data_IF_158030210001
#
_entry.id   IF_158030210001
#
_cell.length_a   1.000
_cell.length_b   1.000
_cell.length_c   1.000
_cell.angle_alpha   90.00
_cell.angle_beta   90.00
_cell.angle_gamma   90.00
#
_symmetry.space_group_name_H-M   'P 1'
#
loop_
_entity.id
_entity.type
_entity.pdbx_description
1 polymer ?
#
# COMPACT_ATOMS: atom_id res chain seq x y z
N UNK A 1 15.26 -15.01 10.95
CA UNK A 1 15.20 -14.25 9.97
C UNK A 1 14.60 -12.41 10.23
N UNK A 2 15.38 -11.70 9.78
CA UNK A 2 15.18 -10.09 10.55
C UNK A 2 13.57 -9.60 9.52
N UNK A 3 12.78 -8.89 10.09
CA UNK A 3 11.29 -8.28 9.54
C UNK A 3 11.91 -7.11 9.54
N UNK A 4 11.11 -6.30 8.55
CA UNK A 4 11.03 -5.21 8.34
C UNK A 4 10.52 -4.04 9.46
N UNK A 5 9.35 -4.38 10.07
CA UNK A 5 7.91 -3.62 10.08
C UNK A 5 8.44 -2.40 11.22
N UNK A 6 9.54 -2.73 12.44
CA UNK A 6 10.78 -1.33 12.72
C UNK A 6 10.71 -0.48 11.44
N UNK A 7 11.62 -0.67 10.54
CA UNK A 7 11.94 -0.04 9.71
C UNK A 7 11.28 0.83 8.65
N UNK A 8 9.50 0.14 8.27
CA UNK A 8 8.56 0.26 7.51
C UNK A 8 8.03 1.29 8.44
N UNK A 9 7.79 1.32 9.55
CA UNK A 9 7.06 2.08 10.32
C UNK A 9 8.11 3.64 10.26
N UNK A 10 9.02 3.17 10.62
CA UNK A 10 10.24 4.79 10.51
C UNK A 10 10.35 5.15 9.45
N UNK A 11 9.69 4.61 8.06
CA UNK A 11 10.00 5.45 7.20
C UNK A 11 8.32 6.26 6.85
N UNK A 12 7.63 5.53 6.79
CA UNK A 12 6.24 5.71 7.09
C UNK A 12 6.41 7.42 7.76
N UNK A 13 6.78 7.13 9.03
CA UNK A 13 6.39 8.57 10.11
C UNK A 13 7.32 9.87 9.03
N UNK A 14 8.58 9.50 8.73
CA UNK A 14 9.26 10.59 7.89
C UNK A 14 8.58 11.26 6.83
N UNK A 15 8.28 10.48 5.99
CA UNK A 15 7.48 10.70 4.85
C UNK A 15 6.36 11.94 4.76
N UNK A 16 7.01 12.88 4.58
CA UNK A 16 5.90 14.78 4.43
C UNK A 16 4.77 14.12 3.86
N UNK A 17 3.75 15.44 4.67
CA UNK A 17 2.65 15.26 4.12
C UNK A 17 2.86 15.69 2.72
N UNK A 18 2.21 15.07 1.44
CA UNK A 18 1.99 15.47 0.31
C UNK A 18 1.24 16.69 0.01
N UNK A 19 1.05 16.56 -1.28
CA UNK A 19 0.21 17.74 -1.71
C UNK A 19 -1.42 17.63 -1.46
N UNK A 20 -1.61 16.03 -0.85
CA UNK A 20 -3.12 15.61 -0.65
C UNK A 20 -3.31 14.96 -1.16
N UNK A 21 -4.25 14.44 -1.24
CA UNK A 21 -5.06 13.33 -1.49
C UNK A 21 -6.08 13.05 -2.95
N UNK A 22 -5.65 13.53 -4.32
CA UNK A 22 -6.36 13.48 -5.30
C UNK A 22 -6.29 12.06 -6.52
N UNK A 23 -7.21 11.74 -6.49
CA UNK A 23 -7.44 10.32 -7.39
C UNK A 23 -8.10 10.88 -8.63
N UNK A 24 -7.77 10.43 -9.68
CA UNK A 24 -8.51 10.92 -11.27
C UNK A 24 -8.85 9.34 -12.17
N UNK A 25 -8.63 8.31 -11.62
CA UNK A 25 -8.95 7.39 -12.45
C UNK A 25 -9.34 6.90 -14.14
N UNK A 26 -9.04 6.27 -15.01
CA UNK A 26 -9.91 6.36 -15.98
C UNK A 26 -10.91 5.76 -15.78
N UNK A 27 -11.89 6.34 -16.56
CA UNK A 27 -13.39 5.15 -16.76
C UNK A 27 -13.04 4.22 -16.71
N UNK A 28 -14.44 3.68 -16.00
CA UNK A 28 -13.99 1.93 -16.13
C UNK A 28 -15.60 1.64 -16.15
N UNK A 29 -16.30 0.05 -16.81
CA UNK A 29 -17.66 -0.32 -17.00
C UNK A 29 -17.77 -1.12 -15.37
N UNK A 30 -19.27 -0.98 -15.06
CA UNK A 30 -19.57 -1.31 -13.89
C UNK A 30 -19.67 -2.81 -13.46
N UNK A 31 -19.17 -4.02 -14.78
CA UNK A 31 -18.48 -5.22 -14.68
C UNK A 31 -17.03 -4.76 -15.05
N UNK A 32 -16.40 -3.88 -14.88
CA UNK A 32 -14.85 -4.26 -14.97
C UNK A 32 -14.15 -4.36 -14.05
N UNK A 33 -13.74 -5.59 -13.22
CA UNK A 33 -13.17 -6.11 -12.35
C UNK A 33 -11.72 -5.49 -12.24
N UNK A 34 -11.31 -4.67 -12.75
CA UNK A 34 -9.82 -3.93 -12.89
C UNK A 34 -10.09 -3.08 -11.82
N UNK A 35 -8.74 -3.10 -10.93
CA UNK A 35 -8.89 -1.38 -9.59
C UNK A 35 -8.52 -0.71 -10.63
N UNK A 36 -9.12 0.75 -10.74
CA UNK A 36 -8.86 1.92 -11.37
C UNK A 36 -7.21 2.28 -10.77
N UNK A 37 -7.18 2.83 -12.07
CA UNK A 37 -5.22 3.21 -11.22
C UNK A 37 -5.47 4.60 -12.37
N UNK A 38 -4.77 5.71 -11.48
CA UNK A 38 -4.41 7.02 -12.11
C UNK A 38 -3.41 6.94 -13.47
N UNK A 39 -3.56 6.90 -14.50
CA UNK A 39 -2.23 7.13 -15.78
C UNK A 39 -1.11 8.10 -15.17
N UNK A 40 -1.38 9.33 -14.79
CA UNK A 40 -0.34 10.73 -14.75
C UNK A 40 0.52 9.86 -13.13
N UNK A 41 0.42 9.08 -12.37
CA UNK A 41 1.62 9.41 -11.34
C UNK A 41 1.36 8.06 -10.28
N UNK A 42 2.18 7.48 -9.61
CA UNK A 42 2.04 6.00 -8.92
C UNK A 42 1.91 6.36 -7.07
N UNK A 43 1.33 7.86 -7.21
CA UNK A 43 1.06 8.22 -5.43
C UNK A 43 2.05 8.14 -4.41
N UNK A 44 3.32 7.96 -5.09
CA UNK A 44 4.48 8.26 -3.93
C UNK A 44 4.50 9.64 -3.96
N UNK A 45 5.57 10.16 -2.64
CA UNK A 45 5.92 11.60 -2.59
C UNK A 45 6.77 12.04 -3.12
N UNK A 46 7.91 11.00 -3.89
CA UNK A 46 8.82 11.42 -4.67
C UNK A 46 9.10 10.38 -5.99
N UNK A 47 9.90 10.62 -6.93
CA UNK A 47 10.04 10.22 -7.73
C UNK A 47 11.11 8.66 -7.39
N UNK A 48 10.37 7.64 -7.56
CA UNK A 48 11.60 6.44 -6.43
C UNK A 48 12.48 5.82 -7.94
N UNK A 49 13.65 5.40 -7.28
CA UNK A 49 14.51 4.59 -8.60
C UNK A 49 14.65 3.89 -7.79
N UNK A 50 15.67 2.47 -8.34
CA UNK A 50 16.25 1.11 -7.82
C UNK A 50 17.52 1.10 -9.32
N UNK A 51 18.33 1.11 -8.80
CA UNK A 51 19.53 0.87 -9.80
C UNK A 51 19.79 2.07 -10.63
N UNK A 52 19.34 2.89 -10.39
CA UNK A 52 19.22 4.21 -11.84
C UNK A 52 17.88 4.06 -12.50
N UNK A 53 16.97 3.23 -12.16
CA UNK A 53 15.83 3.14 -13.02
C UNK A 53 14.76 3.92 -12.39
N UNK A 54 13.87 4.50 -12.51
CA UNK A 54 12.44 4.92 -12.21
C UNK A 54 12.15 3.87 -12.10
N UNK A 55 11.24 3.39 -10.79
CA UNK A 55 9.90 2.56 -10.52
C UNK A 55 9.19 2.66 -10.03
N UNK A 56 9.05 4.19 -9.73
CA UNK A 56 7.54 4.61 -9.32
C UNK A 56 7.95 5.92 -9.35
N UNK A 57 6.83 7.07 -9.97
CA UNK A 57 6.64 8.52 -10.49
C UNK A 57 5.56 8.78 -9.41
N UNK A 58 5.82 10.20 -8.87
CA UNK A 58 5.34 11.10 -8.09
C UNK A 58 4.69 12.27 -9.00
N UNK A 59 3.75 13.03 -8.43
CA UNK A 59 2.66 13.79 -9.04
C UNK A 59 3.55 15.34 -9.26
N UNK A 60 3.57 15.80 -10.25
CA UNK A 60 4.06 17.00 -9.80
C UNK A 60 3.51 17.99 -9.09
N UNK A 61 2.34 17.66 -8.70
CA UNK A 61 1.54 18.95 -7.61
C UNK A 61 1.58 18.20 -6.13
N UNK A 62 2.27 17.08 -5.87
CA UNK A 62 2.62 16.57 -4.46
C UNK A 62 1.15 15.82 -4.52
N UNK A 63 0.01 14.96 -5.19
CA UNK A 63 -0.78 14.22 -4.97
C UNK A 63 -0.39 12.67 -4.52
N UNK A 64 -0.89 12.34 -3.29
CA UNK A 64 -0.63 10.82 -3.12
C UNK A 64 -1.43 9.48 -3.27
N UNK A 65 -1.49 8.43 -3.00
CA UNK A 65 -2.13 7.40 -2.89
C UNK A 65 -1.51 6.54 -1.72
N UNK A 66 -2.85 5.49 -1.33
CA UNK A 66 -2.61 4.55 -0.39
C UNK A 66 -1.58 3.64 -0.69
N UNK A 67 -1.29 2.94 -2.22
CA UNK A 67 -1.01 2.37 -2.63
C UNK A 67 0.38 2.50 -2.93
N UNK A 68 0.44 4.04 -3.17
CA UNK A 68 2.36 4.63 -3.71
C UNK A 68 3.25 4.59 -2.18
N UNK A 69 2.53 5.21 -1.61
CA UNK A 69 3.03 5.92 -0.12
C UNK A 69 3.18 4.24 0.97
N UNK A 70 2.31 3.68 0.80
CA UNK A 70 2.69 2.23 1.32
C UNK A 70 3.98 1.43 0.73
N UNK A 71 4.18 1.38 -0.69
CA UNK A 71 5.18 0.93 -1.71
C UNK A 71 6.36 1.54 -1.14
N UNK A 72 6.76 3.00 -0.95
CA UNK A 72 7.57 4.12 -0.90
C UNK A 72 8.22 4.13 0.65
N UNK A 73 7.33 3.33 1.66
CA UNK A 73 7.44 3.09 2.79
C UNK A 73 7.98 1.71 3.27
N UNK A 74 7.60 1.13 2.44
CA UNK A 74 8.22 -0.03 2.37
C UNK A 74 9.75 0.19 1.39
N UNK A 75 9.88 0.22 0.45
CA UNK A 75 10.85 0.86 -0.36
C UNK A 75 11.97 1.56 0.64
N UNK A 76 11.79 2.44 0.99
CA UNK A 76 12.93 3.20 2.07
C UNK A 76 12.87 2.67 3.35
N UNK A 77 12.19 1.17 3.52
CA UNK A 77 13.03 0.38 4.70
C UNK A 77 13.92 -0.60 4.24
N UNK A 78 14.78 -0.12 3.09
CA UNK A 78 15.62 -0.64 2.25
C UNK A 78 15.42 -2.48 2.60
N UNK A 79 14.89 -2.66 1.91
CA UNK A 79 14.46 -4.38 1.79
C UNK A 79 15.52 -5.01 1.29
N UNK A 80 16.01 -6.27 1.58
CA UNK A 80 17.08 -7.35 0.49
C UNK A 80 16.61 -7.66 -0.43
N UNK A 81 16.50 -6.84 -1.37
CA UNK A 81 15.90 -7.23 -2.85
C UNK A 81 16.70 -7.88 -3.55
N UNK A 82 18.03 -7.96 -3.32
CA UNK A 82 19.17 -9.47 -4.14
C UNK A 82 18.96 -9.11 -5.73
N UNK A 83 18.77 -9.65 -6.44
CA UNK A 83 19.21 -9.37 -7.94
C UNK A 83 17.52 -8.44 -8.54
N UNK A 84 17.01 -8.26 -7.60
CA UNK A 84 15.51 -7.99 -8.20
C UNK A 84 15.71 -6.99 -9.17
N UNK A 85 15.50 -6.47 -10.43
CA UNK A 85 15.52 -5.43 -11.35
C UNK A 85 14.54 -4.24 -11.17
N UNK A 86 14.57 -3.13 -12.03
CA UNK A 86 13.82 -2.20 -11.89
C UNK A 86 12.39 -2.50 -12.45
N UNK A 87 12.32 -4.05 -13.34
CA UNK A 87 11.57 -3.96 -13.85
C UNK A 87 10.34 -4.99 -12.85
N UNK A 88 11.17 -5.99 -12.16
CA UNK A 88 10.64 -6.81 -11.31
C UNK A 88 9.85 -5.97 -10.49
N UNK A 89 10.58 -4.70 -9.81
CA UNK A 89 10.05 -4.27 -8.98
C UNK A 89 8.55 -3.15 -9.60
N UNK A 90 8.76 -2.68 -10.54
CA UNK A 90 7.51 -2.10 -11.30
C UNK A 90 6.13 -3.27 -11.11
N UNK A 91 6.70 -4.36 -11.30
CA UNK A 91 5.73 -5.77 -10.93
C UNK A 91 4.88 -5.82 -9.62
N UNK A 92 6.20 -6.13 -8.87
CA UNK A 92 5.78 -5.72 -7.63
C UNK A 92 4.58 -4.20 -7.05
N UNK A 93 5.47 -2.82 -7.69
CA UNK A 93 4.53 -2.07 -7.72
C UNK A 93 2.74 -2.42 -8.01
N UNK A 94 2.83 -2.79 -9.20
CA UNK A 94 1.54 -3.44 -9.49
C UNK A 94 0.77 -3.67 -8.87
N UNK A 95 1.12 -5.24 -8.47
CA UNK A 95 0.63 -6.23 -8.05
C UNK A 95 0.11 -5.08 -6.45
N UNK A 96 0.96 -4.25 -5.59
CA UNK A 96 0.79 -3.47 -4.73
C UNK A 96 -1.08 -2.43 -4.88
N UNK A 97 -1.18 -2.26 -6.02
CA UNK A 97 -2.08 -1.98 -7.16
C UNK A 97 -3.46 -2.84 -6.97
N UNK A 98 -3.02 -3.80 -6.69
CA UNK A 98 -4.47 -4.54 -6.47
C UNK A 98 -4.74 -4.86 -8.18
N UNK A 99 -4.18 -5.72 -8.90
CA UNK A 99 -4.73 -5.44 -10.37
C UNK A 99 -6.15 -5.83 -10.74
N UNK A 100 -6.70 -6.56 -10.06
CA UNK A 100 -8.21 -7.04 -10.01
C UNK A 100 -8.50 -6.52 -8.55
N UNK A 101 -10.32 -6.21 -8.09
CA UNK A 101 -11.11 -6.55 -7.01
C UNK A 101 -10.85 -6.99 -6.18
N UNK A 102 -10.51 -7.00 -5.12
CA UNK A 102 -10.20 -8.04 -3.73
C UNK A 102 -9.31 -8.52 -3.44
N UNK A 103 -8.00 -8.45 -4.69
CA UNK A 103 -6.58 -8.50 -4.56
C UNK A 103 -6.20 -8.35 -3.37
N UNK A 104 -5.29 -9.37 -2.57
CA UNK A 104 -4.75 -8.85 -1.38
C UNK A 104 -3.32 -7.77 -1.02
N UNK A 105 -3.06 -7.01 -2.24
CA UNK A 105 -2.36 -6.17 -2.30
C UNK A 105 -0.86 -6.02 -2.19
N UNK A 106 -0.26 -5.15 -1.49
CA UNK A 106 0.97 -5.40 -0.38
C UNK A 106 1.49 -6.68 0.04
N UNK A 107 0.15 -7.43 0.87
CA UNK A 107 -0.05 -8.60 1.59
C UNK A 107 0.89 -9.93 0.52
N UNK A 108 -0.11 -9.85 -0.57
CA UNK A 108 0.45 -11.02 -1.62
C UNK A 108 1.48 -10.47 -2.38
N UNK A 109 1.81 -9.52 -3.05
CA UNK A 109 3.02 -8.89 -4.02
C UNK A 109 4.28 -8.99 -3.61
N UNK A 110 4.46 -9.24 -1.75
CA UNK A 110 5.41 -9.66 -1.01
C UNK A 110 5.88 -11.07 -0.67
N UNK A 111 4.58 -11.69 -0.48
CA UNK A 111 4.57 -12.87 -0.16
C UNK A 111 4.72 -14.38 -1.42
N UNK A 112 4.38 -13.65 -2.18
CA UNK A 112 4.94 -14.31 -3.82
C UNK A 112 6.08 -14.62 -4.21
N UNK A 113 6.83 -13.51 -3.55
CA UNK A 113 8.09 -13.06 -4.38
C UNK A 113 9.25 -13.81 -3.04
N UNK A 114 8.28 -14.14 -2.16
CA UNK A 114 9.38 -14.18 -0.64
C UNK A 114 10.06 -13.41 0.04
N UNK A 115 9.35 -11.74 -0.42
CA UNK A 115 9.97 -10.88 0.10
C UNK A 115 9.20 -10.59 1.79
N UNK A 116 8.38 -11.22 2.02
CA UNK A 116 7.48 -11.07 3.10
C UNK A 116 6.92 -12.60 3.80
N UNK A 117 6.09 -12.49 4.24
CA UNK A 117 5.43 -13.79 4.90
C UNK A 117 3.83 -13.57 5.48
N UNK A 118 2.76 -13.61 5.46
CA UNK A 118 1.57 -13.94 5.59
C UNK A 118 1.19 -13.19 7.13
N UNK A 119 0.53 -12.60 7.78
CA UNK A 119 0.28 -12.08 9.47
C UNK A 119 -1.12 -12.65 9.64
N UNK A 120 -1.54 -12.60 10.14
CA UNK A 120 -2.84 -12.40 11.22
C UNK A 120 -3.38 -11.55 11.54
N UNK A 121 -4.24 -10.76 12.01
CA UNK A 121 -4.65 -9.77 12.30
C UNK A 121 -4.36 -9.59 14.10
N UNK A 122 -4.19 -10.68 14.53
CA UNK A 122 -3.91 -11.08 15.96
C UNK A 122 -2.73 -10.97 15.98
N UNK A 123 -1.98 -11.45 15.38
CA UNK A 123 -0.10 -11.53 14.96
C UNK A 123 0.56 -10.23 14.62
N UNK A 124 -0.07 -9.72 14.22
CA UNK A 124 -0.17 -7.86 13.64
C UNK A 124 1.18 -7.18 14.17
N UNK A 125 1.74 -6.53 13.90
CA UNK A 125 2.95 -5.82 14.71
C UNK A 125 2.44 -4.41 13.28
N UNK A 126 3.26 -3.12 14.47
CA UNK A 126 3.19 -1.83 13.75
C UNK A 126 4.44 -2.29 12.76
N UNK A 127 3.98 -1.69 11.63
CA UNK A 127 4.45 -1.02 10.24
C UNK A 127 4.81 -2.79 9.26
N UNK A 128 3.99 -3.79 9.91
CA UNK A 128 3.55 -4.88 9.27
C UNK A 128 2.66 -4.14 7.77
N UNK A 129 2.75 -4.55 6.75
CA UNK A 129 1.50 -4.22 5.48
C UNK A 129 0.73 -4.87 5.43
N UNK A 130 -0.49 -4.22 5.01
CA UNK A 130 -1.72 -4.60 4.82
C UNK A 130 -2.39 -4.07 3.68
N UNK A 131 -3.22 -4.58 2.88
CA UNK A 131 -4.67 -4.56 2.17
C UNK A 131 -5.85 -4.62 3.31
N UNK A 132 -6.69 -4.48 3.00
CA UNK A 132 -8.51 -4.49 3.21
C UNK A 132 -8.87 -3.58 2.23
N UNK A 133 -10.43 -4.61 2.22
CA UNK A 133 -11.30 -4.08 1.38
C UNK A 133 -12.58 -3.98 2.45
N UNK A 134 -13.36 -3.00 2.21
CA UNK A 134 -14.48 -2.75 2.76
C UNK A 134 -16.13 -3.03 2.36
N UNK A 135 -15.91 -3.52 0.50
CA UNK A 135 -16.39 -3.81 -0.53
C UNK A 135 -15.87 -4.12 -1.61
N UNK A 136 -15.91 -5.33 -2.43
CA UNK A 136 -14.90 -5.61 -3.25
C UNK A 136 -16.33 -5.74 -4.52
N UNK A 137 -17.71 -5.54 -4.19
CA UNK A 137 -18.64 -5.08 -5.53
C UNK A 137 -18.33 -4.01 -6.42
N UNK A 138 -18.39 -4.36 -7.57
CA UNK A 138 -17.95 -3.67 -8.46
C UNK A 138 -18.29 -2.26 -9.06
N UNK A 139 -19.58 -2.08 -8.25
CA UNK A 139 -20.54 -1.47 -8.48
C UNK A 139 -20.12 -0.09 -7.56
N UNK A 140 -19.37 -0.23 -6.55
CA UNK A 140 -18.94 0.53 -5.41
C UNK A 140 -18.11 0.05 -4.67
N UNK A 141 -16.74 -0.60 -5.33
CA UNK A 141 -15.63 -1.07 -4.10
C UNK A 141 -15.07 -0.61 -3.36
N UNK A 142 -14.22 -0.71 -2.43
CA UNK A 142 -13.71 0.28 -1.37
C UNK A 142 -12.62 -0.43 -0.89
N UNK A 143 -11.50 -0.40 -1.59
CA UNK A 143 -10.01 -0.85 -1.54
C UNK A 143 -9.16 0.03 -0.25
N UNK A 144 -8.01 -0.70 0.14
CA UNK A 144 -7.02 0.38 0.88
C UNK A 144 -5.78 0.09 1.22
N UNK A 145 -4.84 0.09 0.84
CA UNK A 145 -3.70 -0.13 1.17
C UNK A 145 -3.18 0.82 2.20
N UNK A 146 -2.62 -0.14 3.45
CA UNK A 146 -1.69 0.97 4.52
C UNK A 146 -0.82 -0.19 5.07
N UNK A 147 -0.28 0.98 6.14
CA UNK A 147 0.86 0.82 7.18
C UNK A 147 0.20 -0.08 8.39
N UNK A 148 0.10 -1.29 8.91
CA UNK A 148 -0.59 -1.06 10.46
C UNK A 148 0.00 -0.93 11.24
N UNK A 149 -0.92 -0.25 12.61
CA UNK A 149 -0.29 0.52 13.80
C UNK A 149 -0.77 -0.55 14.44
N UNK A 150 -2.39 -0.42 15.01
CA UNK A 150 -2.91 -1.17 16.11
C UNK A 150 -4.33 -1.64 15.68
N UNK A 151 -4.59 -2.90 16.17
CA UNK A 151 -5.76 -3.36 16.04
C UNK A 151 -6.64 -3.85 17.34
N UNK A 152 -7.51 -2.74 17.96
CA UNK A 152 -8.04 -3.12 19.51
C UNK A 152 -9.74 -3.34 19.25
N UNK A 153 -10.56 -3.61 19.83
CA UNK A 153 -12.04 -3.67 20.04
C UNK A 153 -12.45 -3.30 19.15
N UNK A 154 -12.48 -3.90 17.83
CA UNK A 154 -13.05 -3.74 16.71
C UNK A 154 -12.65 -2.71 15.72
N UNK A 155 -11.42 -1.69 16.23
CA UNK A 155 -10.68 -0.78 15.76
C UNK A 155 -9.40 -0.84 14.69
N UNK A 156 -9.36 -0.82 13.50
CA UNK A 156 -7.98 -0.76 12.70
C UNK A 156 -7.65 0.45 12.83
N UNK A 157 -5.83 1.03 13.39
CA UNK A 157 -5.40 2.15 13.71
C UNK A 157 -4.02 1.50 12.58
N UNK A 158 -3.84 2.94 11.45
CA UNK A 158 -2.73 2.54 10.51
C UNK A 158 -2.80 4.24 10.14
N UNK A 159 -1.26 3.98 9.23
CA UNK A 159 -0.80 4.93 8.16
C UNK A 159 -1.18 4.78 6.84
N UNK A 160 -1.50 5.87 5.98
CA UNK A 160 -1.32 5.61 5.11
C UNK A 160 -2.30 6.69 4.12
N UNK A 161 -2.28 7.45 2.95
CA UNK A 161 -2.80 8.04 1.99
C UNK A 161 -4.32 7.88 1.85
N UNK A 162 -4.87 9.22 2.27
CA UNK A 162 -6.41 9.25 2.25
C UNK A 162 -7.15 10.63 2.40
N UNK A 163 -8.66 10.65 1.89
CA UNK A 163 -8.98 12.25 1.94
C UNK A 163 -9.66 12.56 3.61
N UNK A 164 -9.61 11.53 4.46
CA UNK A 164 -9.89 12.07 5.20
C UNK A 164 -8.42 12.48 6.57
N UNK A 165 -7.13 12.32 5.53
CA UNK A 165 -5.80 12.80 6.55
C UNK A 165 -4.89 13.58 5.43
N UNK A 166 -5.96 14.71 4.32
CA UNK A 166 -5.29 15.52 3.34
C UNK A 166 -3.86 14.94 2.86
N UNK A 167 -4.04 13.34 2.20
CA UNK A 167 -2.76 13.23 1.81
C UNK A 167 -2.45 11.86 2.90
N UNK A 168 -1.25 12.10 3.45
CA UNK A 168 -0.36 11.32 4.54
C UNK A 168 -0.89 11.46 6.12
N UNK A 169 -1.19 10.36 6.48
CA UNK A 169 -1.07 10.37 7.94
C UNK A 169 -1.82 9.00 8.77
N UNK A 170 -1.81 9.77 9.93
CA UNK A 170 -2.80 8.39 10.78
C UNK A 170 -4.24 8.39 10.76
N UNK A 171 -4.92 7.27 10.58
CA UNK A 171 -6.49 7.28 10.20
C UNK A 171 -6.67 5.67 11.39
N UNK A 172 -8.40 5.98 11.80
CA UNK A 172 -8.50 4.79 12.66
C UNK A 172 -9.73 4.82 12.59
N UNK A 173 -10.40 3.54 11.66
CA UNK A 173 -11.89 3.04 11.36
C UNK A 173 -12.23 1.61 12.12
N UNK A 174 -13.93 1.76 12.31
CA UNK A 174 -14.42 0.77 12.93
C UNK A 174 -14.20 -0.81 11.80
N UNK A 175 -13.75 -2.12 11.94
CA UNK A 175 -13.67 -2.51 10.82
C UNK A 175 -15.18 -3.38 11.12
N UNK A 176 -15.51 -3.49 9.53
CA UNK A 176 -16.99 -3.58 9.39
C UNK A 176 -17.14 -4.99 9.57
N UNK A 177 -18.39 -5.96 9.66
CA UNK A 177 -18.69 -7.49 9.15
C UNK A 177 -18.34 -7.59 7.54
N UNK A 178 -17.63 -8.45 7.42
CA UNK A 178 -17.77 -8.55 5.88
C UNK A 178 -16.45 -7.97 5.19
N UNK A 179 -15.69 -7.57 6.24
CA UNK A 179 -13.78 -6.91 5.74
C UNK A 179 -13.20 -7.74 5.02
N UNK A 180 -12.57 -7.88 4.30
CA UNK A 180 -11.25 -8.65 4.38
C UNK A 180 -9.84 -7.56 4.95
N UNK A 181 -8.86 -8.68 5.13
CA UNK A 181 -7.82 -7.86 6.13
C UNK A 181 -6.62 -8.67 5.98
N UNK A 182 -5.71 -8.19 4.50
CA UNK A 182 -4.48 -9.73 4.50
C UNK A 182 -3.64 -8.32 4.72
N UNK A 183 -2.67 -9.26 5.24
CA UNK A 183 -1.17 -8.11 6.25
C UNK A 183 -0.27 -9.32 5.57
N UNK A 184 0.88 -8.65 5.19
CA UNK A 184 2.16 -9.23 5.55
C UNK A 184 3.14 -8.55 6.22
N UNK A 185 3.89 -9.17 7.21
CA UNK A 185 5.63 -8.49 7.49
C UNK A 185 6.58 -9.12 6.66
N UNK A 186 7.24 -7.46 6.30
CA UNK A 186 8.06 -8.24 5.08
C UNK A 186 9.58 -8.87 5.63
N UNK A 187 10.00 -9.00 5.13
CA UNK A 187 11.77 -9.51 5.33
C UNK A 187 12.67 -8.69 5.10
N UNK A 188 13.55 -8.86 6.05
CA UNK A 188 14.88 -8.36 6.20
C UNK A 188 16.15 -8.74 6.61
#
# INVERSE_FOLDING_TARGET
>A
MRTLNGQILAAAMRLRHGGGYRFEPEPRLPSDPTNPRDPHHDGVTRDLSWRGERVARAAADGATFCCGVTFEAWLDADPPLGDLGALELREVLADWFCPVMGHAGAAEALVNRGLGRRVTLRSARPGDLCQRWRSTDLAAPSGHSVVFLDHRDGWLTYWSSQRATDGVGVHRERVGRGWTVDLARALG
#
